data_IF_558250590510
#
_entry.id   IF_558250590510
#
_cell.length_a   1.000
_cell.length_b   1.000
_cell.length_c   1.000
_cell.angle_alpha   90.00
_cell.angle_beta   90.00
_cell.angle_gamma   90.00
#
_symmetry.space_group_name_H-M   'P 1'
#
loop_
_entity.id
_entity.type
_entity.pdbx_description
1 polymer ?
#
# COMPACT_ATOMS: atom_id res chain seq x y z
N UNK A 1 29.45 30.88 -8.02
CA UNK A 1 28.22 30.38 -7.72
C UNK A 1 28.82 30.20 -5.96
N UNK A 2 27.94 30.42 -4.98
CA UNK A 2 28.77 29.70 -3.38
C UNK A 2 28.44 28.92 -3.39
N UNK A 3 29.02 28.16 -3.04
CA UNK A 3 28.64 27.04 -2.12
C UNK A 3 27.36 26.61 -0.84
N UNK A 4 26.52 25.71 -0.66
CA UNK A 4 26.15 25.52 0.67
C UNK A 4 27.23 25.54 1.73
N UNK A 5 27.08 26.66 2.65
CA UNK A 5 28.25 26.35 4.07
C UNK A 5 28.14 25.19 4.78
N UNK A 6 27.43 24.56 4.76
CA UNK A 6 27.30 23.18 5.35
C UNK A 6 26.66 22.65 4.40
N UNK A 7 27.09 21.00 3.80
CA UNK A 7 26.71 20.22 3.51
C UNK A 7 26.75 18.80 3.80
N UNK A 8 26.10 17.69 3.32
CA UNK A 8 26.12 16.15 4.12
C UNK A 8 26.53 15.53 3.30
N UNK A 9 27.26 14.29 3.25
CA UNK A 9 27.60 13.31 2.31
C UNK A 9 26.44 11.75 3.51
N UNK A 10 26.18 11.00 2.75
CA UNK A 10 25.78 9.98 3.74
C UNK A 10 26.33 8.75 3.31
N UNK A 11 26.94 7.88 4.35
CA UNK A 11 27.51 6.89 3.99
C UNK A 11 25.86 5.08 3.55
N UNK A 12 26.43 4.52 2.81
CA UNK A 12 25.56 4.07 1.93
C UNK A 12 24.44 4.56 0.89
N UNK A 13 24.53 3.91 -0.19
CA UNK A 13 23.43 3.07 -0.80
C UNK A 13 21.84 3.82 -0.96
N UNK A 14 22.00 5.47 -1.89
CA UNK A 14 21.08 5.34 -3.04
C UNK A 14 21.16 7.22 -2.98
N UNK A 15 22.41 7.80 -3.33
CA UNK A 15 21.99 8.97 -4.01
C UNK A 15 22.26 9.01 -5.41
N UNK A 16 21.48 8.52 -6.17
CA UNK A 16 21.08 8.85 -7.81
C UNK A 16 20.89 10.29 -8.02
N UNK A 17 21.33 11.43 -7.71
CA UNK A 17 21.35 12.31 -8.06
C UNK A 17 20.59 13.36 -7.18
N UNK A 18 20.33 14.34 -7.11
CA UNK A 18 19.43 15.26 -6.57
C UNK A 18 18.34 15.03 -5.72
N UNK A 19 18.48 13.13 -5.20
CA UNK A 19 16.99 12.91 -4.38
C UNK A 19 18.06 12.51 -2.75
N UNK A 20 17.12 11.83 -1.93
CA UNK A 20 16.90 12.86 -0.52
C UNK A 20 17.83 10.89 -0.79
N UNK A 21 18.68 10.42 0.75
CA UNK A 21 19.15 9.23 0.99
C UNK A 21 18.07 8.82 1.32
N UNK A 22 18.38 7.72 1.29
CA UNK A 22 17.01 6.56 1.86
C UNK A 22 17.28 5.37 2.69
N UNK A 23 16.49 5.44 4.09
CA UNK A 23 17.65 4.63 5.20
C UNK A 23 16.05 3.59 5.71
N UNK A 24 16.50 2.82 6.13
CA UNK A 24 15.92 1.23 6.67
C UNK A 24 15.65 1.35 8.48
N UNK A 25 14.73 1.93 8.97
CA UNK A 25 14.65 1.57 10.30
C UNK A 25 13.81 0.78 11.21
N UNK A 26 14.26 0.44 12.37
CA UNK A 26 15.58 0.52 13.46
C UNK A 26 16.66 0.06 12.22
N UNK A 27 17.99 0.78 12.53
CA UNK A 27 19.46 0.66 11.68
C UNK A 27 20.04 1.85 12.08
N UNK A 28 21.17 1.94 11.48
CA UNK A 28 22.06 3.13 11.15
C UNK A 28 22.01 4.16 10.49
N UNK A 29 22.17 5.18 10.48
CA UNK A 29 22.29 6.65 9.70
C UNK A 29 23.65 7.05 10.25
N UNK A 30 24.15 7.15 9.21
CA UNK A 30 25.85 7.49 9.60
C UNK A 30 26.06 8.29 7.90
N UNK A 31 26.85 9.02 8.34
CA UNK A 31 27.42 10.00 7.02
C UNK A 31 28.69 11.00 7.73
N UNK A 32 28.54 11.81 6.97
CA UNK A 32 30.20 13.23 7.49
C UNK A 32 29.27 14.02 6.83
N UNK A 33 29.49 15.27 7.79
CA UNK A 33 29.13 16.79 7.44
C UNK A 33 30.20 17.38 7.41
N UNK A 34 29.92 17.97 5.82
CA UNK A 34 31.18 18.86 5.21
C UNK A 34 30.85 20.13 5.78
N UNK A 35 31.68 21.40 6.66
CA UNK A 35 31.54 22.59 7.04
C UNK A 35 32.41 23.53 5.87
N UNK A 36 32.02 24.20 5.32
CA UNK A 36 33.02 25.36 5.53
C UNK A 36 34.09 26.07 6.32
N UNK A 37 35.47 26.37 6.27
CA UNK A 37 36.29 26.85 6.41
C UNK A 37 35.69 27.59 7.79
N UNK A 38 35.86 28.87 6.98
CA UNK A 38 34.91 30.32 7.16
C UNK A 38 33.75 29.81 8.49
N UNK A 39 33.02 29.26 8.34
CA UNK A 39 31.76 28.73 9.80
C UNK A 39 32.64 28.05 10.66
N UNK A 40 33.36 27.05 10.41
CA UNK A 40 34.26 26.16 11.13
C UNK A 40 34.90 27.35 12.20
N UNK A 41 35.75 27.91 11.71
CA UNK A 41 36.29 28.87 12.75
C UNK A 41 35.95 29.89 13.25
N UNK A 42 34.48 29.72 13.23
CA UNK A 42 33.70 31.08 13.95
C UNK A 42 33.01 29.59 14.70
N UNK A 43 32.82 28.82 14.99
CA UNK A 43 32.18 27.81 15.59
C UNK A 43 33.01 27.00 16.58
N UNK A 44 32.57 26.88 17.67
CA UNK A 44 33.10 26.49 19.06
C UNK A 44 32.40 24.62 19.25
N UNK A 45 31.25 24.33 18.65
CA UNK A 45 30.45 23.37 19.13
C UNK A 45 29.85 23.23 17.48
N UNK A 46 29.65 21.77 17.25
CA UNK A 46 28.57 21.38 15.91
C UNK A 46 27.63 20.63 16.87
N UNK A 47 26.41 20.48 16.75
CA UNK A 47 25.15 19.70 17.55
C UNK A 47 24.29 18.99 16.19
N UNK A 48 24.56 17.80 15.66
CA UNK A 48 23.92 16.76 14.75
C UNK A 48 22.94 16.46 15.48
N UNK A 49 21.24 16.88 15.14
CA UNK A 49 20.42 16.03 15.39
C UNK A 49 19.51 15.33 14.17
N UNK A 50 19.33 14.03 14.66
CA UNK A 50 18.19 12.66 13.77
C UNK A 50 17.20 12.86 14.10
N UNK A 51 16.06 13.48 13.95
CA UNK A 51 14.60 14.07 14.03
C UNK A 51 13.68 13.29 13.26
N UNK A 52 12.56 12.81 13.39
CA UNK A 52 11.74 12.23 13.08
C UNK A 52 10.30 12.64 13.73
N UNK A 53 9.50 13.47 12.50
CA UNK A 53 8.65 14.18 12.92
C UNK A 53 7.06 13.65 12.73
N UNK A 54 5.97 13.48 12.94
CA UNK A 54 4.72 12.91 12.49
C UNK A 54 3.79 14.59 12.38
N UNK A 55 3.31 14.98 11.24
CA UNK A 55 1.87 16.09 11.28
C UNK A 55 0.76 15.44 10.98
N UNK A 56 -0.72 15.47 11.19
CA UNK A 56 -1.62 14.87 11.01
C UNK A 56 -2.27 16.09 10.91
N UNK A 57 -3.42 16.36 9.94
CA UNK A 57 -4.67 17.39 9.64
C UNK A 57 -5.52 16.47 9.35
N UNK A 58 -7.10 17.18 9.56
CA UNK A 58 -7.84 17.19 9.37
C UNK A 58 -9.32 17.80 8.99
N UNK A 59 -9.70 18.25 8.43
CA UNK A 59 -10.31 19.13 7.90
C UNK A 59 -11.97 18.77 7.26
N UNK A 60 -12.85 19.02 7.95
CA UNK A 60 -14.00 18.66 8.08
C UNK A 60 -15.15 19.57 7.58
N UNK A 61 -15.58 19.95 6.52
CA UNK A 61 -16.96 20.98 5.87
C UNK A 61 -18.00 20.39 6.16
N UNK A 62 -19.01 21.46 7.00
CA UNK A 62 -20.41 20.93 6.97
C UNK A 62 -21.06 22.14 5.44
N UNK A 63 -21.50 21.75 4.06
CA UNK A 63 -22.19 22.02 3.35
C UNK A 63 -23.28 23.00 3.64
N UNK A 64 -24.20 22.22 4.79
CA UNK A 64 -25.22 23.40 5.01
C UNK A 64 -25.01 24.82 5.85
N UNK A 65 -23.69 24.58 6.47
CA UNK A 65 -23.67 25.69 7.31
C UNK A 65 -22.43 26.57 7.07
N UNK A 66 -21.95 26.18 5.80
CA UNK A 66 -20.21 26.79 5.37
C UNK A 66 -19.47 26.61 6.37
N UNK A 67 -19.82 25.60 7.94
CA UNK A 67 -18.52 25.56 8.59
C UNK A 67 -17.37 24.95 8.56
N UNK A 68 -16.17 25.34 8.62
CA UNK A 68 -14.79 24.04 8.60
C UNK A 68 -14.61 24.19 10.11
N UNK A 69 -14.25 23.00 10.33
CA UNK A 69 -13.35 22.25 11.44
C UNK A 69 -12.59 21.96 10.92
N UNK A 70 -10.94 22.70 11.36
CA UNK A 70 -9.95 21.83 11.51
C UNK A 70 -8.89 21.31 12.29
N UNK A 71 -8.43 20.12 12.21
CA UNK A 71 -8.10 19.59 13.64
C UNK A 71 -6.05 19.16 13.35
N UNK A 72 -5.51 19.65 13.67
CA UNK A 72 -4.35 19.21 13.42
C UNK A 72 -3.47 18.62 14.53
N UNK A 73 -1.97 17.83 14.61
CA UNK A 73 -1.34 16.99 15.52
C UNK A 73 -0.25 17.18 14.78
N UNK A 74 0.86 17.88 15.68
CA UNK A 74 2.30 17.76 15.52
C UNK A 74 2.89 16.70 16.31
N UNK A 75 3.58 15.65 16.36
CA UNK A 75 4.27 14.79 17.10
C UNK A 75 5.71 14.32 16.62
N UNK A 76 6.66 14.78 17.15
CA UNK A 76 8.23 14.35 17.80
C UNK A 76 8.61 12.84 18.23
N UNK A 77 8.19 11.70 17.34
CA UNK A 77 8.27 10.40 17.93
C UNK A 77 9.94 9.84 17.75
N UNK A 78 11.47 10.79 17.34
CA UNK A 78 12.77 10.16 17.15
C UNK A 78 13.31 11.54 17.10
N UNK A 79 14.28 11.37 18.58
CA UNK A 79 15.29 12.98 18.94
C UNK A 79 16.50 12.25 19.19
N UNK A 80 17.56 11.81 17.97
CA UNK A 80 18.83 11.62 18.67
C UNK A 80 20.06 12.73 18.25
N UNK A 81 20.65 13.16 19.03
CA UNK A 81 21.46 13.83 19.22
C UNK A 81 23.06 13.77 19.39
N UNK A 82 23.81 14.13 18.69
CA UNK A 82 25.15 13.99 18.73
C UNK A 82 26.18 15.43 19.04
N UNK A 83 26.72 15.25 19.87
CA UNK A 83 27.78 16.61 19.97
C UNK A 83 28.79 16.93 19.79
N UNK A 84 29.50 17.87 18.81
CA UNK A 84 30.98 17.59 18.76
C UNK A 84 31.61 18.94 19.70
N UNK A 85 31.40 19.28 20.61
CA UNK A 85 32.57 19.79 21.17
C UNK A 85 33.73 19.74 21.49
N UNK A 86 34.26 21.15 21.14
CA UNK A 86 35.61 21.72 20.45
C UNK A 86 35.72 21.03 18.66
N UNK A 87 36.22 21.80 18.23
CA UNK A 87 36.51 22.15 16.67
C UNK A 87 37.95 22.47 17.28
N UNK A 88 38.51 21.40 17.39
CA UNK A 88 40.26 21.33 17.67
C UNK A 88 40.87 22.43 16.53
N UNK A 89 41.08 23.48 16.86
CA UNK A 89 41.84 24.38 15.55
C UNK A 89 43.08 23.36 15.00
N UNK A 90 42.21 22.00 14.37
CA UNK A 90 43.76 21.36 13.65
C UNK A 90 44.42 22.48 12.71
N UNK A 91 46.04 22.23 12.76
CA UNK A 91 46.66 23.03 12.50
C UNK A 91 46.46 23.39 10.96
N UNK A 92 45.86 24.34 10.54
CA UNK A 92 45.36 24.31 8.72
C UNK A 92 45.91 25.29 8.27
N UNK A 93 46.94 24.23 8.20
CA UNK A 93 48.42 25.03 7.13
C UNK A 93 48.21 24.70 6.31
N UNK A 94 47.27 23.75 5.71
CA UNK A 94 47.03 23.75 4.25
C UNK A 94 45.97 24.61 3.47
N UNK A 95 46.04 24.94 2.54
CA UNK A 95 44.98 26.46 2.22
C UNK A 95 43.56 25.97 1.83
N UNK A 96 42.94 25.14 1.88
CA UNK A 96 41.36 24.60 1.39
C UNK A 96 40.64 23.87 1.91
N UNK A 97 41.15 23.57 3.36
CA UNK A 97 40.35 22.47 4.12
C UNK A 97 38.89 23.07 4.67
N UNK A 98 37.99 22.14 4.38
CA UNK A 98 36.67 22.17 4.93
C UNK A 98 36.47 21.13 6.02
N UNK A 99 36.19 21.56 7.19
CA UNK A 99 35.82 20.41 8.30
C UNK A 99 35.12 19.25 8.38
N UNK A 100 35.27 18.01 8.44
CA UNK A 100 34.48 16.69 8.09
C UNK A 100 34.44 16.10 9.35
N UNK A 101 33.26 15.92 10.21
CA UNK A 101 32.98 15.57 11.13
C UNK A 101 31.65 14.22 11.06
N UNK A 102 32.41 13.17 10.85
CA UNK A 102 31.60 12.21 10.79
C UNK A 102 30.74 11.47 11.97
N UNK A 103 29.70 11.03 11.90
CA UNK A 103 28.19 10.95 12.23
C UNK A 103 27.93 9.57 12.23
N UNK A 104 27.06 9.19 13.53
CA UNK A 104 26.32 7.84 13.31
C UNK A 104 25.91 7.71 14.37
N UNK A 105 24.04 8.13 14.00
CA UNK A 105 22.65 7.64 14.74
C UNK A 105 22.60 6.23 14.52
N UNK A 106 22.43 5.08 15.77
CA UNK A 106 21.71 3.97 16.25
C UNK A 106 20.23 4.61 16.53
N UNK A 107 19.33 4.08 15.30
CA UNK A 107 18.51 4.15 15.73
C UNK A 107 17.63 3.36 16.56
N UNK A 108 17.24 2.75 17.38
CA UNK A 108 16.42 1.77 18.33
C UNK A 108 15.39 1.67 17.82
N UNK A 109 15.33 -0.21 17.88
CA UNK A 109 13.91 -0.65 17.97
C UNK A 109 13.09 0.17 18.78
N UNK A 110 11.76 1.00 18.79
CA UNK A 110 10.83 1.47 19.01
C UNK A 110 10.07 0.31 19.92
N UNK A 111 10.38 0.86 21.44
CA UNK A 111 9.68 -0.13 21.53
C UNK A 111 8.13 0.00 22.47
N UNK A 112 7.31 -0.84 22.56
CA UNK A 112 6.43 -1.31 22.20
C UNK A 112 5.43 -0.34 23.48
N UNK A 113 5.07 0.94 23.31
CA UNK A 113 4.46 1.76 24.53
C UNK A 113 3.40 1.14 24.93
N UNK A 114 3.41 0.23 25.81
CA UNK A 114 2.08 -0.41 26.45
C UNK A 114 0.65 -0.74 25.93
N UNK A 115 0.68 -0.46 24.56
CA UNK A 115 -0.91 -0.35 24.02
C UNK A 115 -1.36 -1.65 23.41
N UNK A 116 -2.09 -2.17 24.78
CA UNK A 116 -2.93 -3.25 24.27
C UNK A 116 -4.12 -3.54 23.42
N UNK A 117 -3.72 -3.42 22.41
CA UNK A 117 -4.42 -3.46 20.42
C UNK A 117 -3.65 -3.85 19.87
N UNK A 118 -4.27 -3.63 18.17
CA UNK A 118 -4.00 -4.46 17.28
C UNK A 118 -2.72 -3.63 16.80
N UNK A 119 -2.86 -1.95 16.76
CA UNK A 119 -1.82 -1.02 16.58
C UNK A 119 -1.14 -0.74 17.53
N UNK A 120 -1.28 -1.24 18.74
CA UNK A 120 -0.14 -1.01 20.12
C UNK A 120 0.98 -2.03 19.91
N UNK A 121 1.43 -3.04 18.61
CA UNK A 121 2.36 -3.85 17.79
C UNK A 121 3.06 -2.94 17.17
N UNK A 122 2.27 -2.00 16.62
CA UNK A 122 3.71 -1.19 15.82
C UNK A 122 4.47 -0.82 15.79
N UNK A 123 5.70 -1.93 16.19
CA UNK A 123 6.74 -1.75 17.14
C UNK A 123 8.01 -1.14 15.75
N UNK A 124 7.39 -0.44 14.42
CA UNK A 124 8.37 -0.06 13.42
C UNK A 124 8.07 1.51 13.56
N UNK A 125 9.07 2.35 12.97
CA UNK A 125 8.76 3.74 12.63
C UNK A 125 8.16 3.50 11.05
N UNK A 126 7.26 4.41 11.39
CA UNK A 126 6.19 4.84 9.96
C UNK A 126 7.30 5.55 8.52
N UNK A 127 7.00 4.76 7.73
CA UNK A 127 7.96 5.00 6.11
C UNK A 127 7.54 6.81 6.13
N UNK A 128 8.87 7.46 5.42
CA UNK A 128 8.87 8.86 5.17
C UNK A 128 7.42 9.05 3.93
N UNK A 129 6.74 9.76 4.36
CA UNK A 129 5.28 9.67 3.35
C UNK A 129 5.15 11.24 3.71
N UNK A 130 4.36 12.11 2.28
CA UNK A 130 3.49 12.87 2.52
C UNK A 130 1.78 12.84 1.73
N UNK A 131 0.69 13.05 2.66
CA UNK A 131 -0.34 12.92 2.01
C UNK A 131 -1.02 14.20 1.66
N UNK A 132 -0.99 14.83 0.25
CA UNK A 132 -2.00 15.91 -0.02
C UNK A 132 -3.46 15.84 0.74
N UNK A 133 -3.36 17.01 0.53
CA UNK A 133 -5.45 16.83 0.74
C UNK A 133 -6.03 17.01 -0.44
N UNK A 134 -6.31 15.60 -0.80
CA UNK A 134 -7.34 15.10 -2.03
C UNK A 134 -8.90 15.09 -0.69
N UNK A 135 -9.97 15.68 -1.64
CA UNK A 135 -11.09 15.27 -1.16
C UNK A 135 -11.74 13.91 -1.01
N UNK A 136 -12.22 13.39 -0.24
CA UNK A 136 -12.97 12.44 -0.32
C UNK A 136 -14.92 13.29 -0.38
N UNK A 137 -15.36 13.21 -1.34
CA UNK A 137 -16.64 13.45 -1.20
C UNK A 137 -17.55 12.24 -0.89
N UNK A 138 -17.22 12.54 0.22
CA UNK A 138 -19.24 11.34 0.74
C UNK A 138 -20.14 12.23 1.36
N UNK A 139 -21.11 12.06 0.61
CA UNK A 139 -22.37 13.12 0.69
C UNK A 139 -21.85 14.72 0.68
N UNK A 140 -22.91 15.00 1.21
CA UNK A 140 -23.23 16.45 1.75
C UNK A 140 -21.49 17.27 2.16
N UNK A 141 -20.99 16.20 2.90
CA UNK A 141 -19.51 16.50 3.82
C UNK A 141 -18.76 16.28 3.11
N UNK A 142 -18.01 17.02 3.04
CA UNK A 142 -16.12 17.39 2.36
C UNK A 142 -15.59 16.96 3.30
N UNK A 143 -14.77 16.38 3.51
CA UNK A 143 -13.24 15.41 4.57
C UNK A 143 -11.94 15.96 3.65
N UNK A 144 -11.24 16.60 4.15
CA UNK A 144 -10.03 16.72 4.14
C UNK A 144 -8.88 16.12 4.66
N UNK A 145 -7.50 15.10 4.55
CA UNK A 145 -7.03 14.46 5.60
C UNK A 145 -5.22 15.06 4.96
N UNK A 146 -4.50 15.31 5.68
CA UNK A 146 -3.19 15.96 5.32
C UNK A 146 -2.31 14.86 6.44
N UNK A 147 -1.42 14.46 5.94
CA UNK A 147 -0.62 13.91 6.71
C UNK A 147 0.95 13.16 6.32
N UNK A 148 1.86 13.71 7.12
CA UNK A 148 3.69 14.15 6.69
C UNK A 148 4.11 13.16 8.29
N UNK A 149 4.89 12.02 7.24
CA UNK A 149 6.10 11.60 8.13
C UNK A 149 7.62 12.41 7.32
N UNK A 150 8.16 12.78 8.09
CA UNK A 150 9.67 13.62 8.03
C UNK A 150 10.30 13.10 8.78
N UNK A 151 11.88 12.61 8.63
CA UNK A 151 13.17 12.28 9.18
C UNK A 151 13.98 13.66 8.59
N UNK A 152 14.62 14.07 9.26
CA UNK A 152 15.80 15.19 9.32
C UNK A 152 16.76 14.57 10.08
N UNK A 153 17.84 14.91 9.64
CA UNK A 153 19.19 14.90 9.89
C UNK A 153 19.60 16.46 9.81
N UNK A 154 19.73 17.80 11.29
CA UNK A 154 20.09 18.65 11.65
C UNK A 154 21.22 19.13 12.16
N UNK A 155 22.31 19.75 10.91
CA UNK A 155 23.87 20.37 11.62
C UNK A 155 23.37 22.03 12.36
N UNK A 156 23.77 21.67 13.54
CA UNK A 156 23.64 23.30 14.28
C UNK A 156 25.25 23.81 14.82
N UNK A 157 25.49 24.82 14.03
CA UNK A 157 26.87 25.79 14.71
C UNK A 157 26.60 26.07 15.55
N UNK A 158 27.43 26.15 16.74
CA UNK A 158 27.28 27.19 18.13
C UNK A 158 28.24 28.22 18.36
N UNK A 159 28.70 29.07 18.90
CA UNK A 159 29.14 29.98 19.35
C UNK A 159 28.94 30.43 20.87
N UNK A 160 29.88 29.77 21.50
CA UNK A 160 29.52 29.77 23.14
C UNK A 160 27.79 29.02 22.67
N UNK A 161 26.83 30.24 23.59
CA UNK A 161 25.77 29.35 23.71
C UNK A 161 24.81 29.83 22.40
N UNK A 162 25.29 30.97 21.66
CA UNK A 162 24.26 31.34 20.14
C UNK A 162 24.70 30.40 19.23
N UNK A 163 23.04 29.81 18.74
CA UNK A 163 23.54 29.21 17.45
C UNK A 163 23.69 30.18 16.49
N UNK A 164 24.82 30.24 15.61
CA UNK A 164 24.98 30.88 14.43
C UNK A 164 24.51 30.28 13.10
N UNK A 165 24.18 29.12 12.57
CA UNK A 165 23.75 28.52 11.81
C UNK A 165 23.44 27.29 11.48
N UNK A 166 22.05 26.70 10.86
CA UNK A 166 21.29 25.82 11.20
C UNK A 166 21.23 25.31 9.67
N UNK A 167 21.78 24.44 9.30
CA UNK A 167 21.62 23.45 8.10
C UNK A 167 20.74 22.18 8.03
N UNK A 168 19.77 21.87 7.76
CA UNK A 168 18.62 20.54 7.25
C UNK A 168 18.68 19.89 6.26
N UNK A 169 18.68 18.94 6.50
CA UNK A 169 18.69 17.39 4.96
C UNK A 169 17.64 16.41 6.08
N UNK A 170 16.45 16.84 4.57
CA UNK A 170 15.67 14.90 4.52
C UNK A 170 16.14 14.03 4.56
N UNK A 171 15.83 13.02 5.14
CA UNK A 171 16.31 11.25 4.58
C UNK A 171 14.91 11.21 4.74
N UNK A 172 14.72 9.69 3.41
CA UNK A 172 13.73 9.18 3.00
C UNK A 172 13.76 7.79 4.49
N UNK A 173 12.74 7.13 4.95
CA UNK A 173 12.73 5.79 5.50
C UNK A 173 12.09 4.92 4.89
N UNK A 174 12.29 3.52 4.42
CA UNK A 174 11.62 2.89 4.60
C UNK A 174 11.09 1.64 5.60
N UNK A 175 10.34 1.30 5.83
CA UNK A 175 10.06 0.66 6.55
C UNK A 175 10.07 -0.98 5.69
N UNK A 176 11.23 -1.77 6.83
CA UNK A 176 12.02 -3.26 6.04
C UNK A 176 11.43 -4.12 7.24
N UNK A 177 10.35 -4.38 7.75
CA UNK A 177 10.39 -5.53 8.48
C UNK A 177 9.42 -6.58 7.83
N UNK A 178 9.72 -7.63 7.48
CA UNK A 178 8.66 -8.85 7.11
C UNK A 178 8.20 -9.36 8.40
N UNK A 179 9.10 -9.90 9.21
CA UNK A 179 8.66 -10.15 10.50
C UNK A 179 7.31 -9.73 11.44
N UNK A 180 6.63 -8.46 11.22
CA UNK A 180 5.49 -8.35 11.19
C UNK A 180 4.61 -7.43 10.32
N UNK A 181 4.01 -7.96 9.32
CA UNK A 181 3.19 -6.79 8.38
C UNK A 181 1.92 -6.82 8.58
N UNK A 182 1.69 -5.47 8.57
CA UNK A 182 0.35 -5.01 9.04
C UNK A 182 -0.76 -6.20 8.34
N UNK A 183 -1.38 -6.71 9.75
CA UNK A 183 -2.91 -7.62 9.51
C UNK A 183 -3.98 -6.87 8.53
N UNK A 184 -3.68 -6.92 7.22
CA UNK A 184 -4.64 -6.94 5.90
C UNK A 184 -5.16 -7.63 5.57
N UNK A 185 -6.06 -8.55 6.38
CA UNK A 185 -6.91 -9.76 5.55
C UNK A 185 -8.08 -9.43 5.58
N UNK A 186 -9.04 -10.18 4.60
CA UNK A 186 -10.51 -9.89 3.97
C UNK A 186 -11.13 -9.29 5.54
N UNK A 187 -10.98 -10.49 5.99
CA UNK A 187 -11.56 -10.58 7.64
C UNK A 187 -11.40 -9.57 8.87
N UNK A 188 -10.42 -8.34 8.72
CA UNK A 188 -10.31 -7.28 9.46
C UNK A 188 -10.81 -6.43 9.10
N UNK A 189 -11.20 -6.10 7.73
CA UNK A 189 -12.40 -5.26 7.37
C UNK A 189 -13.78 -5.64 6.62
N UNK A 190 -14.70 -5.86 7.50
CA UNK A 190 -15.75 -6.24 7.02
C UNK A 190 -17.06 -5.44 6.11
N UNK A 191 -17.07 -5.55 4.71
CA UNK A 191 -17.73 -5.16 3.94
C UNK A 191 -16.93 -3.87 3.64
N UNK A 192 -15.57 -3.73 3.30
CA UNK A 192 -14.83 -3.01 2.25
C UNK A 192 -14.60 -3.47 1.16
N UNK A 193 -13.90 -4.97 1.62
CA UNK A 193 -13.53 -5.73 0.49
C UNK A 193 -15.05 -6.53 0.06
N UNK A 194 -14.67 -7.01 -1.76
CA UNK A 194 -15.51 -7.91 -2.42
C UNK A 194 -14.61 -8.48 -3.52
N UNK A 195 -14.46 -9.81 -2.84
CA UNK A 195 -13.16 -10.57 -3.78
C UNK A 195 -14.06 -11.66 -4.37
N UNK A 196 -15.26 -11.71 -4.26
CA UNK A 196 -16.34 -12.01 -4.83
C UNK A 196 -17.90 -11.73 -5.43
N UNK A 197 -18.07 -11.52 -6.51
CA UNK A 197 -19.24 -10.73 -7.03
C UNK A 197 -20.09 -11.80 -8.44
N UNK A 198 -21.18 -11.91 -8.49
CA UNK A 198 -21.97 -12.76 -9.68
C UNK A 198 -23.21 -11.91 -10.43
N UNK A 199 -23.65 -11.91 -11.25
CA UNK A 199 -24.54 -11.64 -11.83
C UNK A 199 -25.03 -12.66 -13.17
N UNK A 200 -25.98 -12.46 -13.40
CA UNK A 200 -27.16 -12.82 -14.52
C UNK A 200 -26.74 -12.52 -15.37
N UNK A 201 -26.53 -13.76 -16.68
CA UNK A 201 -26.60 -13.08 -17.99
C UNK A 201 -27.29 -13.11 -18.50
N UNK A 202 -27.80 -12.19 -19.32
CA UNK A 202 -29.18 -11.68 -20.22
C UNK A 202 -28.77 -12.14 -21.18
N UNK A 203 -29.66 -13.23 -21.48
CA UNK A 203 -29.70 -13.57 -23.32
C UNK A 203 -30.70 -12.61 -23.91
N UNK A 204 -30.18 -11.95 -25.17
CA UNK A 204 -31.18 -10.95 -25.36
C UNK A 204 -32.48 -11.54 -25.93
N UNK A 205 -33.64 -10.99 -25.98
CA UNK A 205 -35.03 -11.43 -26.26
C UNK A 205 -35.12 -11.44 -27.76
N UNK A 206 -35.11 -13.56 -27.88
CA UNK A 206 -34.97 -13.54 -29.40
C UNK A 206 -36.08 -13.04 -30.08
N UNK A 207 -36.11 -12.17 -30.48
CA UNK A 207 -37.41 -11.66 -31.34
C UNK A 207 -38.08 -12.27 -32.41
N UNK A 208 -38.25 -13.77 -32.36
CA UNK A 208 -38.91 -14.50 -33.27
C UNK A 208 -39.67 -14.28 -34.12
N UNK A 209 -39.23 -13.37 -35.41
CA UNK A 209 -40.34 -13.43 -36.85
C UNK A 209 -41.01 -14.57 -36.69
N UNK A 210 -42.06 -14.75 -36.60
CA UNK A 210 -42.97 -15.47 -36.90
C UNK A 210 -43.01 -16.21 -38.01
N UNK A 211 -42.84 -17.30 -38.98
CA UNK A 211 -43.93 -18.06 -38.91
C UNK A 211 -43.22 -19.66 -39.50
N UNK A 212 -44.12 -20.50 -39.05
CA UNK A 212 -44.02 -22.29 -38.94
C UNK A 212 -42.75 -23.06 -38.50
N UNK A 213 -42.35 -22.70 -36.80
CA UNK A 213 -41.57 -23.13 -36.10
C UNK A 213 -42.34 -23.61 -34.45
N UNK A 214 -42.05 -24.03 -33.70
CA UNK A 214 -42.63 -24.63 -32.45
C UNK A 214 -41.83 -23.47 -31.77
N UNK A 215 -42.62 -23.20 -30.60
CA UNK A 215 -42.41 -22.89 -29.38
C UNK A 215 -40.98 -23.64 -28.78
N UNK A 216 -39.97 -24.14 -29.20
CA UNK A 216 -39.20 -24.25 -28.54
C UNK A 216 -38.00 -22.93 -28.05
N UNK A 217 -38.25 -21.97 -27.09
CA UNK A 217 -37.45 -21.55 -26.58
C UNK A 217 -37.08 -22.05 -25.26
N UNK A 218 -36.47 -22.96 -25.09
CA UNK A 218 -35.32 -23.30 -24.11
C UNK A 218 -35.13 -21.86 -23.28
N UNK A 219 -35.55 -21.54 -22.18
CA UNK A 219 -35.10 -20.62 -21.23
C UNK A 219 -33.89 -20.45 -20.62
N UNK A 220 -32.79 -20.68 -21.14
CA UNK A 220 -31.26 -20.57 -20.56
C UNK A 220 -31.13 -19.58 -19.56
N UNK A 221 -31.19 -19.44 -17.94
CA UNK A 221 -30.75 -18.41 -17.76
C UNK A 221 -29.03 -19.11 -16.69
N UNK A 222 -28.41 -18.49 -16.95
CA UNK A 222 -27.25 -17.81 -17.05
C UNK A 222 -26.60 -16.97 -15.99
N UNK A 223 -25.55 -17.77 -15.05
CA UNK A 223 -25.03 -16.55 -13.91
C UNK A 223 -23.41 -16.95 -14.03
N UNK A 224 -22.68 -15.74 -14.08
CA UNK A 224 -21.37 -16.11 -13.80
C UNK A 224 -21.45 -15.11 -12.77
N UNK A 225 -20.53 -15.87 -12.16
CA UNK A 225 -19.81 -15.30 -10.34
C UNK A 225 -18.08 -15.65 -10.71
N UNK A 226 -17.54 -14.69 -10.16
CA UNK A 226 -16.13 -14.50 -9.98
C UNK A 226 -16.02 -14.49 -8.72
N UNK A 227 -14.58 -15.32 -8.11
CA UNK A 227 -13.97 -15.34 -6.40
C UNK A 227 -12.50 -14.90 -6.88
N UNK A 228 -11.77 -13.63 -6.18
CA UNK A 228 -10.50 -14.03 -6.15
C UNK A 228 -10.32 -13.85 -5.08
N UNK A 229 -8.95 -15.39 -4.89
CA UNK A 229 -8.42 -15.26 -3.35
C UNK A 229 -7.82 -13.90 -2.99
N UNK A 230 -7.67 -14.06 -2.02
CA UNK A 230 -6.65 -13.07 -1.38
C UNK A 230 -5.66 -13.02 -1.55
N UNK A 231 -4.35 -12.43 -1.98
CA UNK A 231 -3.58 -12.11 -2.88
C UNK A 231 -2.68 -12.35 -1.91
N UNK A 232 -1.23 -12.96 -1.64
CA UNK A 232 -0.38 -12.80 -1.33
C UNK A 232 0.56 -11.61 -1.25
N UNK A 233 1.28 -11.44 -0.32
CA UNK A 233 1.90 -10.39 0.14
C UNK A 233 3.10 -9.96 -0.60
N UNK A 234 2.97 -8.82 -1.25
CA UNK A 234 3.80 -8.09 -2.64
C UNK A 234 5.13 -7.32 -2.24
N UNK A 235 6.35 -8.60 -2.23
CA UNK A 235 7.42 -7.53 -2.76
C UNK A 235 8.10 -7.05 -3.43
N UNK A 236 7.64 -5.65 -3.49
CA UNK A 236 8.91 -4.71 -4.89
C UNK A 236 10.02 -4.93 -4.24
N UNK A 237 10.71 -5.22 -4.67
CA UNK A 237 11.96 -5.47 -5.04
C UNK A 237 12.53 -4.04 -5.60
N UNK A 238 13.77 -3.55 -4.74
CA UNK A 238 14.68 -2.17 -4.89
C UNK A 238 15.01 -2.52 -5.75
N UNK A 239 15.36 -2.93 -7.23
CA UNK A 239 16.20 -3.48 -8.10
C UNK A 239 15.76 -2.06 -8.50
N UNK A 240 17.64 -1.55 -8.96
CA UNK A 240 17.97 -1.09 -9.90
C UNK A 240 17.71 -0.83 -11.13
N UNK A 241 16.86 -1.47 -11.92
CA UNK A 241 16.14 -1.48 -13.02
C UNK A 241 15.44 -0.79 -13.24
N UNK A 242 15.41 1.06 -13.71
CA UNK A 242 14.72 1.49 -14.24
C UNK A 242 13.83 0.71 -15.03
N UNK A 243 12.30 0.79 -15.45
CA UNK A 243 11.55 0.05 -16.49
C UNK A 243 11.35 -1.54 -16.38
N UNK A 244 11.94 -2.27 -14.86
CA UNK A 244 11.45 -3.74 -14.87
C UNK A 244 9.60 -3.42 -14.57
N UNK A 245 8.77 -4.28 -15.25
CA UNK A 245 7.82 -4.29 -14.57
C UNK A 245 7.13 -4.58 -13.83
N UNK A 246 6.76 -4.48 -12.40
CA UNK A 246 6.30 -5.34 -11.90
C UNK A 246 5.12 -5.75 -11.63
N UNK A 247 5.15 -7.53 -11.35
CA UNK A 247 3.80 -8.21 -11.63
C UNK A 247 2.92 -8.26 -10.65
N UNK A 248 1.49 -8.48 -10.32
CA UNK A 248 1.37 -8.81 -9.39
C UNK A 248 0.35 -10.20 -10.06
N UNK A 249 0.16 -11.45 -8.96
CA UNK A 249 -0.99 -12.81 -9.12
C UNK A 249 -1.83 -12.54 -8.68
N UNK A 250 -2.67 -12.44 -9.25
CA UNK A 250 -4.51 -12.95 -8.43
C UNK A 250 -4.69 -14.42 -9.05
N UNK A 251 -5.29 -15.14 -8.27
CA UNK A 251 -5.63 -16.41 -8.60
C UNK A 251 -7.32 -16.23 -8.26
N UNK A 252 -8.36 -16.06 -9.74
CA UNK A 252 -9.10 -16.00 -9.81
C UNK A 252 -10.22 -16.56 -10.21
N UNK A 253 -11.13 -17.22 -9.46
CA UNK A 253 -12.56 -18.86 -9.90
C UNK A 253 -13.19 -17.87 -10.54
N UNK A 254 -13.82 -18.59 -11.80
CA UNK A 254 -15.07 -18.19 -12.57
C UNK A 254 -15.94 -19.52 -12.25
N UNK A 255 -16.87 -19.37 -11.97
CA UNK A 255 -18.10 -19.86 -11.98
C UNK A 255 -19.41 -19.60 -12.56
N UNK A 256 -20.01 -20.62 -13.31
CA UNK A 256 -20.87 -20.46 -14.53
C UNK A 256 -22.00 -21.50 -13.89
N UNK A 257 -23.07 -20.73 -13.91
CA UNK A 257 -24.06 -21.23 -13.12
C UNK A 257 -24.63 -21.31 -14.72
N UNK A 258 -25.67 -22.24 -15.05
CA UNK A 258 -26.74 -22.87 -16.04
C UNK A 258 -27.91 -23.45 -15.91
N UNK A 259 -28.83 -22.81 -15.67
CA UNK A 259 -30.27 -23.08 -15.74
C UNK A 259 -31.30 -23.66 -17.21
N UNK A 260 -31.74 -24.72 -17.33
CA UNK A 260 -32.00 -24.93 -18.73
C UNK A 260 -33.34 -26.38 -18.80
N UNK A 261 -34.20 -25.67 -19.29
CA UNK A 261 -35.87 -26.66 -19.35
C UNK A 261 -34.88 -27.94 -20.00
N UNK A 262 -34.32 -28.13 -20.40
CA UNK A 262 -33.82 -29.04 -21.24
C UNK A 262 -31.91 -29.70 -20.52
N UNK A 263 -32.35 -31.24 -20.78
CA UNK A 263 -31.48 -31.88 -20.00
C UNK A 263 -30.03 -31.65 -20.81
N UNK A 264 -30.09 -32.12 -21.96
CA UNK A 264 -29.23 -31.97 -22.84
C UNK A 264 -27.89 -30.56 -23.09
N UNK A 265 -29.17 -29.47 -22.73
CA UNK A 265 -28.82 -27.99 -23.13
C UNK A 265 -27.94 -27.60 -21.92
N UNK A 266 -28.67 -28.37 -21.05
CA UNK A 266 -28.15 -28.01 -18.98
C UNK A 266 -26.59 -28.59 -19.33
N UNK A 267 -26.38 -29.85 -19.87
CA UNK A 267 -25.26 -31.14 -19.52
C UNK A 267 -24.16 -30.22 -20.67
N UNK A 268 -24.61 -29.37 -21.93
CA UNK A 268 -23.80 -29.15 -22.69
C UNK A 268 -22.47 -28.00 -22.17
N UNK A 269 -20.93 -28.44 -22.47
CA UNK A 269 -19.76 -27.13 -21.95
C UNK A 269 -20.18 -26.21 -22.42
N UNK A 270 -20.07 -24.95 -21.42
CA UNK A 270 -20.37 -23.63 -22.09
C UNK A 270 -19.27 -23.63 -23.10
N UNK A 271 -19.86 -22.24 -24.31
CA UNK A 271 -18.53 -22.13 -24.83
C UNK A 271 -17.60 -20.97 -24.42
N UNK A 272 -16.88 -20.35 -25.54
CA UNK A 272 -16.18 -19.70 -24.68
C UNK A 272 -16.46 -18.59 -24.42
N UNK A 273 -15.78 -17.47 -23.65
CA UNK A 273 -16.12 -16.35 -23.03
C UNK A 273 -14.82 -15.72 -23.01
N UNK A 274 -15.63 -14.14 -24.07
CA UNK A 274 -14.24 -13.15 -24.04
C UNK A 274 -14.75 -12.27 -22.78
N UNK A 275 -14.02 -12.30 -22.11
CA UNK A 275 -13.61 -11.28 -20.49
C UNK A 275 -12.87 -10.27 -20.83
N UNK A 276 -13.36 -9.02 -20.70
CA UNK A 276 -12.21 -7.88 -20.40
C UNK A 276 -12.55 -7.72 -18.99
N UNK A 277 -10.83 -7.77 -18.71
CA UNK A 277 -10.42 -7.20 -16.96
C UNK A 277 -9.87 -5.81 -17.44
N UNK A 278 -10.88 -4.38 -16.56
CA UNK A 278 -10.17 -3.12 -16.37
C UNK A 278 -9.84 -2.97 -14.76
N UNK A 279 -8.77 -2.85 -14.64
CA UNK A 279 -8.17 -2.78 -13.07
C UNK A 279 -7.44 -0.77 -12.77
N UNK A 280 -7.55 -0.62 -11.79
CA UNK A 280 -6.54 0.17 -10.72
C UNK A 280 -6.00 -0.19 -9.62
N UNK A 281 -4.73 0.25 -9.15
CA UNK A 281 -4.78 0.26 -7.96
C UNK A 281 -4.72 1.47 -6.83
N UNK A 282 -5.83 1.19 -5.69
CA UNK A 282 -5.90 2.66 -5.19
C UNK A 282 -4.85 2.80 -3.68
N UNK A 283 -4.17 3.45 -3.45
CA UNK A 283 -3.86 3.14 -2.24
C UNK A 283 -4.56 4.29 -1.40
N UNK A 284 -5.27 3.88 -0.14
CA UNK A 284 -5.66 4.65 0.71
C UNK A 284 -5.24 4.95 2.21
N UNK A 285 -4.89 6.21 2.32
CA UNK A 285 -4.25 6.84 3.63
C UNK A 285 -5.03 7.10 4.46
N UNK A 286 -5.33 6.33 5.54
CA UNK A 286 -6.45 7.28 6.62
C UNK A 286 -5.72 7.95 7.80
N UNK A 287 -5.78 9.30 8.07
CA UNK A 287 -5.21 10.34 9.32
C UNK A 287 -6.05 10.17 10.18
N UNK A 288 -5.23 10.20 11.20
CA UNK A 288 -6.37 10.53 12.20
C UNK A 288 -5.60 11.77 13.35
N UNK A 289 -6.53 12.70 13.60
CA UNK A 289 -5.55 12.99 14.57
C UNK A 289 -5.98 12.77 16.56
N UNK A 290 -6.36 11.87 16.44
CA UNK A 290 -6.23 11.23 17.79
C UNK A 290 -5.53 9.48 17.48
N UNK A 291 -4.98 9.32 18.50
CA UNK A 291 -4.46 7.96 18.47
C UNK A 291 -5.74 6.90 18.18
N UNK A 292 -5.59 5.85 17.18
CA UNK A 292 -6.30 5.06 16.94
C UNK A 292 -5.89 3.37 17.43
N UNK A 293 -6.76 2.37 18.18
CA UNK A 293 -6.77 1.24 18.48
C UNK A 293 -6.78 0.23 17.54
N UNK A 294 -7.18 0.42 16.80
CA UNK A 294 -7.74 -0.56 15.54
C UNK A 294 -7.85 0.30 14.23
N UNK A 295 -7.24 -0.63 13.41
CA UNK A 295 -7.60 0.00 11.63
C UNK A 295 -8.30 0.20 11.71
N UNK A 296 -8.53 1.48 10.91
CA UNK A 296 -9.59 2.58 10.55
C UNK A 296 -10.42 2.04 9.32
N UNK A 297 -11.94 2.05 9.34
CA UNK A 297 -12.00 2.02 7.88
C UNK A 297 -12.77 3.11 7.25
N UNK A 298 -13.32 3.03 5.99
CA UNK A 298 -13.70 3.92 5.39
C UNK A 298 -14.89 4.66 5.90
N UNK A 299 -15.66 3.73 6.52
CA UNK A 299 -17.35 4.03 7.34
C UNK A 299 -16.98 4.63 8.91
N UNK A 300 -15.43 4.25 9.51
CA UNK A 300 -15.41 5.60 10.56
C UNK A 300 -14.78 6.66 9.98
N UNK A 301 -13.92 7.12 8.40
CA UNK A 301 -13.32 7.94 8.14
C UNK A 301 -14.72 8.68 7.59
N UNK A 302 -15.68 8.37 7.46
CA UNK A 302 -17.32 9.22 7.04
C UNK A 302 -17.65 9.69 8.66
N UNK A 303 -17.84 8.89 9.81
CA UNK A 303 -18.26 8.48 10.61
C UNK A 303 -17.99 9.45 11.85
N UNK A 304 -16.23 9.75 11.67
CA UNK A 304 -15.61 10.50 12.56
C UNK A 304 -15.01 11.39 12.05
N UNK A 305 -15.21 12.86 12.78
CA UNK A 305 -14.65 14.21 12.55
C UNK A 305 -13.15 13.82 12.66
N UNK A 306 -12.34 12.96 13.69
CA UNK A 306 -11.29 12.90 13.86
C UNK A 306 -10.43 12.24 12.86
N UNK A 307 -11.34 11.08 11.92
CA UNK A 307 -10.36 10.82 10.81
C UNK A 307 -11.03 10.76 9.15
N UNK A 308 -9.96 11.10 8.53
CA UNK A 308 -10.45 11.08 7.52
C UNK A 308 -9.09 10.44 6.47
N UNK A 309 -9.91 9.84 5.20
CA UNK A 309 -9.42 9.27 4.22
C UNK A 309 -8.71 9.87 3.10
N UNK A 310 -7.65 9.87 2.55
CA UNK A 310 -7.06 10.38 1.29
C UNK A 310 -6.79 8.79 0.50
N UNK A 311 -7.03 8.90 -1.12
CA UNK A 311 -7.12 7.87 -1.83
C UNK A 311 -6.14 8.41 -3.23
N UNK A 312 -5.47 7.54 -3.44
CA UNK A 312 -4.41 7.85 -4.84
C UNK A 312 -4.56 6.51 -5.63
N UNK A 313 -4.65 7.06 -6.90
CA UNK A 313 -5.34 5.30 -7.92
C UNK A 313 -4.39 6.03 -9.10
N UNK A 314 -4.23 4.46 -9.43
CA UNK A 314 -2.70 4.61 -11.03
C UNK A 314 -4.00 4.95 -11.82
N UNK A 315 -3.60 5.05 -13.30
CA UNK A 315 -4.03 4.93 -14.07
C UNK A 315 -5.22 3.78 -14.50
N UNK A 316 -6.06 3.63 -14.71
CA UNK A 316 -7.16 2.58 -15.35
C UNK A 316 -6.02 1.75 -16.62
N UNK A 317 -6.47 0.67 -16.13
CA UNK A 317 -5.43 -0.61 -17.52
C UNK A 317 -6.69 -1.14 -17.47
N UNK A 318 -6.13 -2.13 -18.59
CA UNK A 318 -7.18 -2.74 -19.33
C UNK A 318 -6.35 -4.27 -19.89
N UNK A 319 -6.69 -5.39 -19.82
CA UNK A 319 -6.38 -6.96 -20.41
C UNK A 319 -7.72 -7.82 -20.89
N UNK A 320 -7.15 -8.17 -22.20
CA UNK A 320 -8.41 -9.56 -22.72
C UNK A 320 -8.44 -11.06 -22.27
N UNK A 321 -8.42 -11.33 -22.01
CA UNK A 321 -8.86 -13.21 -21.25
C UNK A 321 -9.86 -13.48 -22.19
N UNK A 322 -9.72 -14.99 -22.51
CA UNK A 322 -10.65 -16.20 -22.87
C UNK A 322 -10.71 -17.13 -22.06
N UNK A 323 -11.79 -16.98 -21.76
CA UNK A 323 -12.38 -18.29 -20.64
C UNK A 323 -12.67 -19.42 -21.76
N UNK A 324 -11.87 -21.05 -21.60
CA UNK A 324 -11.94 -21.93 -22.44
C UNK A 324 -12.24 -23.05 -21.72
N UNK A 325 -11.91 -24.35 -22.11
CA UNK A 325 -12.16 -25.14 -21.28
C UNK A 325 -12.91 -25.59 -19.83
N UNK A 326 -13.99 -25.29 -19.44
CA UNK A 326 -14.85 -24.87 -18.44
C UNK A 326 -14.58 -26.27 -17.82
N UNK A 327 -14.55 -26.92 -16.75
CA UNK A 327 -14.53 -27.91 -15.98
C UNK A 327 -15.98 -27.75 -15.15
N UNK A 328 -16.81 -29.30 -15.32
CA UNK A 328 -17.86 -29.44 -14.69
C UNK A 328 -17.76 -29.94 -13.08
N UNK A 329 -18.94 -29.41 -12.24
CA UNK A 329 -18.33 -29.23 -10.57
C UNK A 329 -19.65 -30.75 -10.33
N UNK A 330 -20.47 -31.94 -11.01
CA UNK A 330 -20.85 -32.80 -11.11
C UNK A 330 -20.55 -34.40 -11.53
N UNK A 331 -19.03 -34.24 -11.51
CA UNK A 331 -18.44 -35.28 -11.65
C UNK A 331 -17.40 -35.96 -9.82
N UNK A 332 -18.32 -37.00 -9.95
CA UNK A 332 -17.89 -37.25 -8.13
C UNK A 332 -16.45 -37.21 -7.85
N UNK A 333 -15.68 -36.67 -8.34
CA UNK A 333 -13.98 -36.60 -8.46
C UNK A 333 -13.56 -35.18 -7.94
N UNK A 334 -12.87 -34.95 -6.90
CA UNK A 334 -12.19 -33.63 -6.82
C UNK A 334 -12.68 -32.11 -5.75
N UNK A 335 -12.80 -31.82 -5.36
CA UNK A 335 -13.03 -30.89 -4.34
C UNK A 335 -14.21 -30.20 -4.41
N UNK A 336 -15.02 -29.92 -3.14
CA UNK A 336 -16.27 -29.10 -2.79
C UNK A 336 -16.07 -27.93 -3.10
N UNK A 337 -17.46 -27.69 -4.07
CA UNK A 337 -17.69 -25.83 -4.62
C UNK A 337 -17.53 -25.25 -3.20
N UNK A 338 -17.28 -24.49 -2.89
CA UNK A 338 -16.71 -23.03 -1.79
C UNK A 338 -18.18 -22.08 -1.58
N UNK A 339 -18.92 -22.85 -2.17
CA UNK A 339 -20.55 -22.15 -2.18
C UNK A 339 -20.71 -23.36 -1.34
N UNK A 340 -21.54 -23.12 0.09
CA UNK A 340 -21.69 -24.00 1.01
C UNK A 340 -23.34 -24.52 0.51
N UNK A 341 -23.90 -24.80 -0.75
CA UNK A 341 -24.79 -25.15 -1.50
C UNK A 341 -24.45 -26.71 -1.99
N UNK A 342 -24.78 -27.50 -0.84
CA UNK A 342 -24.73 -28.52 -1.03
C UNK A 342 -25.27 -29.08 -2.73
N UNK A 343 -24.54 -29.91 -3.62
CA UNK A 343 -25.49 -30.33 -4.44
C UNK A 343 -26.37 -31.59 -4.57
N UNK A 344 -27.77 -30.72 -3.64
CA UNK A 344 -29.12 -31.73 -3.14
C UNK A 344 -29.96 -31.59 -5.15
N UNK A 345 -29.46 -33.10 -5.48
CA UNK A 345 -30.01 -33.02 -6.34
C UNK A 345 -31.60 -33.11 -5.94
N UNK A 346 -32.31 -31.82 -6.70
CA UNK A 346 -33.51 -31.51 -5.89
C UNK A 346 -34.69 -32.26 -7.11
N UNK A 347 -34.45 -33.47 -6.78
CA UNK A 347 -35.75 -34.21 -7.48
C UNK A 347 -37.24 -33.33 -6.81
N UNK A 348 -37.41 -32.54 -7.29
CA UNK A 348 -39.00 -31.80 -6.49
C UNK A 348 -39.81 -32.69 -7.11
N UNK A 349 -40.36 -33.80 -6.37
CA UNK A 349 -40.90 -34.63 -6.70
C UNK A 349 -42.34 -34.10 -5.81
N UNK A 350 -43.22 -33.22 -6.17
CA UNK A 350 -44.26 -32.46 -5.95
C UNK A 350 -45.22 -31.79 -7.07
N UNK A 351 -46.30 -32.99 -7.12
CA UNK A 351 -47.39 -32.40 -7.88
C UNK A 351 -47.79 -30.88 -8.32
N UNK A 352 -46.85 -30.59 -9.00
CA UNK A 352 -47.00 -28.93 -9.44
C UNK A 352 -46.35 -28.73 -10.58
N UNK A 353 -47.36 -28.51 -11.42
CA UNK A 353 -47.10 -27.69 -13.25
C UNK A 353 -46.01 -27.15 -13.31
N UNK A 354 -44.93 -26.93 -12.58
CA UNK A 354 -44.26 -26.47 -13.08
C UNK A 354 -42.74 -26.78 -13.27
N UNK A 355 -42.48 -26.01 -15.13
CA UNK A 355 -40.99 -27.00 -15.29
C UNK A 355 -40.28 -27.68 -15.08
N UNK A 356 -39.65 -28.97 -15.52
CA UNK A 356 -38.43 -29.17 -14.30
C UNK A 356 -37.22 -28.26 -15.37
N UNK A 357 -36.70 -27.77 -14.05
CA UNK A 357 -35.37 -27.22 -14.66
C UNK A 357 -34.40 -28.35 -14.20
N UNK A 358 -33.25 -28.09 -15.14
CA UNK A 358 -32.04 -29.06 -15.19
C UNK A 358 -31.01 -27.90 -14.85
N UNK A 359 -29.84 -27.84 -13.76
CA UNK A 359 -28.97 -26.68 -13.70
C UNK A 359 -27.46 -27.86 -13.71
N UNK A 360 -26.48 -26.72 -14.28
CA UNK A 360 -25.37 -27.79 -14.30
C UNK A 360 -24.43 -26.44 -13.61
N UNK A 361 -23.56 -26.67 -13.22
CA UNK A 361 -22.18 -25.93 -12.77
C UNK A 361 -21.06 -26.02 -13.23
N UNK A 362 -20.44 -24.77 -13.18
CA UNK A 362 -19.29 -24.95 -14.36
C UNK A 362 -18.24 -24.36 -13.63
N UNK A 363 -16.89 -24.83 -13.85
CA UNK A 363 -15.91 -23.78 -12.79
C UNK A 363 -14.64 -23.70 -13.99
N UNK A 364 -14.24 -22.57 -13.97
CA UNK A 364 -12.61 -21.78 -14.73
C UNK A 364 -11.59 -21.53 -13.60
N UNK A 365 -10.56 -21.91 -13.35
CA UNK A 365 -9.32 -21.36 -12.60
C UNK A 365 -8.53 -20.87 -13.81
N UNK A 366 -8.13 -19.22 -12.90
CA UNK A 366 -7.49 -18.97 -14.16
C UNK A 366 -6.59 -17.39 -13.00
N UNK A 367 -4.98 -18.10 -13.91
CA UNK A 367 -3.99 -16.58 -12.70
C UNK A 367 -3.92 -15.33 -13.53
N UNK A 368 -3.96 -14.20 -12.90
CA UNK A 368 -4.05 -13.02 -13.15
C UNK A 368 -2.70 -12.13 -13.25
N UNK A 369 -2.21 -11.51 -14.44
CA UNK A 369 -0.90 -11.43 -13.89
C UNK A 369 -1.32 -9.91 -14.57
N UNK A 370 -1.12 -8.98 -13.75
CA UNK A 370 -1.34 -7.80 -13.83
C UNK A 370 -0.32 -6.71 -13.44
N UNK A 371 0.27 -5.77 -14.19
CA UNK A 371 1.45 -5.08 -14.14
C UNK A 371 0.96 -3.70 -13.89
N UNK A 372 2.04 -3.67 -12.58
CA UNK A 372 1.92 -2.10 -11.60
C UNK A 372 3.19 -1.65 -12.18
N UNK A 373 2.77 -0.59 -13.06
CA UNK A 373 3.73 0.10 -13.43
C UNK A 373 3.97 1.65 -12.48
N UNK A 374 4.91 2.42 -11.92
CA UNK A 374 5.03 3.33 -11.01
C UNK A 374 3.97 3.18 -9.48
N UNK A 375 4.71 2.63 -9.14
CA UNK A 375 4.65 2.86 -7.52
C UNK A 375 5.52 3.69 -7.47
N UNK A 376 5.01 4.48 -6.81
CA UNK A 376 5.67 6.01 -6.02
C UNK A 376 6.60 5.82 -4.39
N UNK A 377 7.36 6.20 -4.37
CA UNK A 377 8.35 6.10 -3.02
C UNK A 377 7.44 6.37 -1.77
N UNK A 378 7.23 5.57 -1.26
CA UNK A 378 5.77 5.87 0.23
C UNK A 378 5.15 4.61 -0.52
N UNK A 379 5.17 3.55 -1.49
CA UNK A 379 3.79 2.41 -1.79
C UNK A 379 3.57 1.49 -0.65
N UNK A 380 4.36 1.44 0.31
CA UNK A 380 4.38 0.44 0.91
C UNK A 380 3.30 0.73 2.34
N UNK A 381 2.63 -0.83 2.50
CA UNK A 381 1.63 -0.72 3.75
C UNK A 381 2.32 -0.68 4.90
N UNK A 382 1.19 -0.04 5.30
CA UNK A 382 1.95 0.29 7.38
C UNK A 382 0.96 1.21 8.05
N UNK A 383 0.79 0.74 9.30
CA UNK A 383 -0.19 1.16 10.15
C UNK A 383 0.84 1.59 11.26
N UNK A 384 0.15 3.04 11.70
CA UNK A 384 0.60 3.24 13.17
C UNK A 384 -0.91 3.95 13.98
N UNK A 385 -0.94 4.80 15.21
CA UNK A 385 -1.87 5.11 15.77
C UNK A 385 -2.65 6.36 15.00
N UNK A 386 -2.19 6.84 14.42
CA UNK A 386 -2.31 8.04 13.59
C UNK A 386 -2.24 8.53 11.92
N UNK A 387 -1.53 6.80 11.81
CA UNK A 387 -1.22 7.17 10.26
C UNK A 387 -1.67 5.83 9.52
N UNK A 388 -2.47 5.22 8.67
CA UNK A 388 -2.36 3.62 8.06
C UNK A 388 -2.54 3.85 6.75
N UNK A 389 -1.51 3.03 5.81
CA UNK A 389 -1.65 3.16 4.48
C UNK A 389 -2.19 1.63 4.26
N UNK A 390 -2.88 1.62 3.18
CA UNK A 390 -3.63 -0.16 2.60
C UNK A 390 -4.12 0.27 1.37
N UNK A 391 -3.61 -0.70 0.85
CA UNK A 391 -4.09 -1.11 -0.84
C UNK A 391 -4.93 -2.03 -1.59
N UNK A 392 -5.78 -1.63 -2.29
CA UNK A 392 -6.65 -1.90 -2.75
C UNK A 392 -6.89 -1.93 -4.41
N UNK A 393 -6.98 -3.48 -5.34
CA UNK A 393 -7.31 -2.93 -6.38
C UNK A 393 -8.89 -3.38 -7.09
N UNK A 394 -9.36 -2.22 -7.66
CA UNK A 394 -10.79 -2.07 -7.72
C UNK A 394 -10.49 -2.94 -9.39
N UNK A 395 -11.47 -4.42 -9.36
CA UNK A 395 -11.18 -4.83 -10.59
C UNK A 395 -12.52 -4.88 -11.22
N UNK A 396 -13.06 -4.30 -12.37
CA UNK A 396 -13.86 -4.72 -13.08
C UNK A 396 -13.82 -5.64 -14.29
N UNK A 397 -14.71 -6.33 -14.30
CA UNK A 397 -15.07 -8.12 -15.66
C UNK A 397 -15.79 -7.36 -16.08
N UNK A 398 -15.88 -7.46 -17.35
CA UNK A 398 -16.96 -7.31 -18.38
C UNK A 398 -16.75 -8.46 -19.08
N UNK A 399 -17.71 -9.16 -19.47
CA UNK A 399 -17.53 -10.60 -20.12
C UNK A 399 -19.10 -10.57 -21.11
N UNK A 400 -18.78 -10.80 -22.40
CA UNK A 400 -19.75 -11.45 -23.44
C UNK A 400 -19.00 -12.77 -23.99
N UNK A 401 -20.27 -13.61 -23.82
CA UNK A 401 -20.77 -14.39 -24.83
C UNK A 401 -21.32 -14.22 -26.32
N UNK A 402 -20.70 -14.73 -27.10
CA UNK A 402 -21.43 -14.55 -28.32
C UNK A 402 -22.93 -14.45 -28.32
N UNK A 403 -23.46 -13.76 -29.17
CA UNK A 403 -24.50 -13.16 -29.15
C UNK A 403 -25.49 -13.07 -27.41
N UNK A 404 -24.92 -12.39 -26.73
CA UNK A 404 -25.25 -12.26 -24.80
C UNK A 404 -24.78 -11.07 -24.55
N UNK A 405 -25.85 -10.31 -23.83
CA UNK A 405 -25.43 -9.13 -23.45
C UNK A 405 -24.19 -9.14 -22.12
N UNK A 406 -23.26 -7.99 -22.31
CA UNK A 406 -22.10 -8.12 -21.42
C UNK A 406 -22.70 -7.82 -20.19
N UNK A 407 -21.64 -8.68 -19.20
CA UNK A 407 -22.09 -9.11 -17.50
C UNK A 407 -21.02 -8.11 -17.64
N UNK A 408 -21.24 -7.20 -16.30
CA UNK A 408 -20.33 -6.09 -15.76
C UNK A 408 -20.40 -6.70 -14.49
N UNK A 409 -19.05 -7.05 -13.78
CA UNK A 409 -18.93 -7.54 -12.26
C UNK A 409 -17.96 -6.35 -11.72
N UNK A 410 -18.04 -5.78 -11.02
CA UNK A 410 -16.91 -5.24 -10.13
C UNK A 410 -16.86 -5.78 -8.53
N UNK A 411 -15.17 -5.95 -8.49
CA UNK A 411 -14.78 -6.49 -7.09
C UNK A 411 -13.34 -5.69 -6.55
N UNK A 412 -13.54 -5.66 -5.36
CA UNK A 412 -12.02 -4.74 -4.55
C UNK A 412 -11.66 -5.91 -3.86
N UNK A 413 -10.22 -5.79 -4.12
CA UNK A 413 -9.64 -7.37 -3.20
C UNK A 413 -8.06 -6.48 -2.63
N UNK A 414 -8.26 -6.48 -1.32
CA UNK A 414 -7.05 -6.07 -0.93
C UNK A 414 -5.52 -6.52 -1.08
N UNK A 415 -4.82 -5.25 -1.16
CA UNK A 415 -3.33 -6.33 -1.42
C UNK A 415 -2.20 -5.33 -0.18
N UNK A 416 -1.60 -6.24 0.40
CA UNK A 416 -0.33 -6.06 0.81
C UNK A 416 1.03 -5.80 0.18
N UNK A 417 1.54 -4.70 0.33
CA UNK A 417 2.94 -4.18 -0.55
C UNK A 417 3.99 -3.73 0.13
N UNK A 418 4.99 -4.65 0.30
CA UNK A 418 6.17 -4.19 0.80
C UNK A 418 7.17 -3.81 -0.05
N UNK A 419 8.20 -2.98 0.38
CA UNK A 419 8.71 -2.75 -0.39
C UNK A 419 10.45 -3.18 0.48
N UNK A 420 10.84 -4.88 -0.09
CA UNK A 420 11.88 -5.42 0.00
C UNK A 420 13.17 -4.39 -0.65
N UNK A 421 14.45 -4.08 0.21
CA UNK A 421 15.49 -4.24 -0.18
C UNK A 421 15.97 -5.58 -0.80
N UNK A 422 16.16 -5.94 -1.65
CA UNK A 422 17.26 -7.27 -2.23
C UNK A 422 18.30 -7.38 -1.65
N UNK A 423 18.55 -8.45 -0.73
CA UNK A 423 20.07 -8.60 -0.39
C UNK A 423 20.80 -8.42 -0.70
N UNK A 424 21.35 -7.10 -1.14
CA UNK A 424 22.56 -6.97 -1.43
C UNK A 424 23.39 -7.08 -0.57
N UNK A 425 24.23 -8.58 -0.83
CA UNK A 425 25.64 -8.33 -0.30
C UNK A 425 26.28 -7.82 0.75
N UNK A 426 25.86 -8.25 2.03
CA UNK A 426 27.21 -7.73 3.33
C UNK A 426 28.09 -8.25 2.12
N UNK A 427 28.60 -7.42 1.49
CA UNK A 427 30.21 -7.10 1.62
C UNK A 427 30.43 -7.26 2.95
N UNK A 428 31.21 -8.07 3.66
CA UNK A 428 31.60 -7.60 4.39
C UNK A 428 32.68 -7.03 4.06
N UNK A 429 32.60 -5.38 4.20
CA UNK A 429 33.65 -4.35 4.12
C UNK A 429 34.83 -4.76 5.48
N UNK A 430 35.97 -5.22 5.08
CA UNK A 430 36.72 -5.35 6.13
C UNK A 430 37.27 -4.16 6.58
N UNK A 431 37.15 -4.76 7.78
CA UNK A 431 37.01 -3.07 8.77
C UNK A 431 39.04 -2.88 8.11
N UNK A 432 39.49 -2.46 7.57
CA UNK A 432 40.56 -1.63 7.58
C UNK A 432 40.94 -1.19 9.13
N UNK A 433 41.80 -1.33 9.50
CA UNK A 433 42.46 -0.67 11.00
C UNK A 433 42.55 0.79 10.82
N UNK A 434 41.56 1.21 10.37
CA UNK A 434 41.99 2.82 11.28
C UNK A 434 42.21 2.82 12.46
N UNK A 435 43.15 3.90 12.39
CA UNK A 435 43.66 4.08 13.94
C UNK A 435 42.53 4.45 14.54
N UNK A 436 42.66 4.15 15.96
CA UNK A 436 41.38 4.19 16.68
C UNK A 436 42.06 5.19 17.75
N UNK A 437 42.02 6.75 16.98
CA UNK A 437 41.96 7.95 18.33
C UNK A 437 40.70 7.64 19.36
N UNK A 438 41.49 7.63 20.56
CA UNK A 438 40.48 7.59 21.68
C UNK A 438 39.25 8.29 21.37
N UNK A 439 38.11 7.12 21.14
CA UNK A 439 36.66 7.91 21.31
C UNK A 439 36.59 8.36 22.71
N UNK A 440 36.48 9.56 23.39
CA UNK A 440 35.90 9.82 23.99
C UNK A 440 34.66 9.45 24.27
N UNK A 441 33.49 8.77 25.06
CA UNK A 441 32.34 8.64 25.14
C UNK A 441 31.49 9.72 25.26
N UNK A 442 30.84 10.25 24.56
CA UNK A 442 30.01 11.28 24.53
C UNK A 442 28.77 10.48 24.73
N UNK A 443 27.59 10.93 25.87
CA UNK A 443 26.55 10.36 26.00
C UNK A 443 25.80 11.09 25.10
N UNK A 444 24.86 10.10 24.66
CA UNK A 444 23.77 10.09 24.00
C UNK A 444 23.14 9.84 24.75
N UNK A 445 21.94 11.17 24.27
CA UNK A 445 20.80 11.36 25.35
C UNK A 445 19.71 10.95 24.51
N UNK A 446 18.98 9.84 25.19
CA UNK A 446 17.39 9.35 24.44
C UNK A 446 16.56 10.64 25.30
N UNK A 447 15.44 11.44 24.75
CA UNK A 447 14.75 12.11 25.66
C UNK A 447 13.11 12.02 25.50
#
# INVERSE_FOLDING_TARGET
MAGSPISFSFDGRHSTGNAAPVFDLPGLVCGTVHIDRDQACRSHAVKLTLTGKLETSVTYGISATGLVLMRSLEQLFLELVDTHASVERVDMAGDEGSLVIPFTFRVPTPMSQGCTGLLGHATCYPPSLTVGTRRLRINSTSSRAHGSVRYQVVAQLFQGEREILCYLVDIGVTNVSLENPPPVSVDDFPGEYKCSNGKSIRSPPIIKTWRFSRPCSAQSRMRLAVTIREPKVMNLGTSRQQGKEHYMSLDALFHLHQASTSADEASKQPDEMHVTISWLLESTTFVSVVPLYELPTLQDAIADPYIAAAATSTPLRTIKLVLRDWTSCDGGGAAPCPTGSQSVRKRRFILTTAPIEFESHWHRHERLFLPLTELTEGSTTFSTPYLSRRHTIQLQLEGCRHGATAVRLRLAVPLQIFKIRPPNELTEAHASPARQSPLVASPVYVR
#
